data_IF_345066516953
#
_entry.id   IF_345066516953
#
_cell.length_a   1.000
_cell.length_b   1.000
_cell.length_c   1.000
_cell.angle_alpha   90.00
_cell.angle_beta   90.00
_cell.angle_gamma   90.00
#
_symmetry.space_group_name_H-M   'P 1'
#
loop_
_entity.id
_entity.type
_entity.pdbx_description
1 polymer ?
#
# COMPACT_ATOMS: atom_id res chain seq x y z
N UNK A 1 2.28 -16.51 -0.48
CA UNK A 1 4.02 -16.90 -0.33
C UNK A 1 4.06 -18.32 -0.55
N UNK A 2 3.73 -18.99 0.86
CA UNK A 2 3.72 -21.03 0.59
C UNK A 2 2.98 -21.26 -0.51
N UNK A 3 2.50 -21.02 -1.24
CA UNK A 3 2.27 -21.39 -2.73
C UNK A 3 2.90 -21.44 -3.49
N UNK A 4 4.12 -21.02 -3.41
CA UNK A 4 5.39 -20.78 -4.36
C UNK A 4 6.09 -22.20 -4.03
N UNK A 5 7.07 -23.17 -4.82
CA UNK A 5 7.77 -24.16 -4.16
C UNK A 5 9.27 -23.59 -4.14
N UNK A 6 9.66 -22.75 -5.23
CA UNK A 6 10.53 -21.93 -5.00
C UNK A 6 11.64 -21.18 -3.75
N UNK A 7 10.11 -20.80 -3.04
CA UNK A 7 9.88 -20.37 -1.48
C UNK A 7 10.29 -21.42 -0.64
N UNK A 8 11.81 -21.21 0.09
CA UNK A 8 12.49 -22.46 0.73
C UNK A 8 11.75 -21.66 2.33
N UNK A 9 12.15 -20.46 2.41
CA UNK A 9 11.79 -20.20 3.95
C UNK A 9 11.29 -18.53 3.91
N UNK A 10 10.01 -18.54 4.81
CA UNK A 10 9.60 -17.26 5.16
C UNK A 10 9.62 -16.76 7.07
N UNK A 11 10.51 -16.09 6.66
CA UNK A 11 10.62 -15.30 8.38
C UNK A 11 9.21 -14.06 8.28
N UNK A 12 8.27 -14.43 9.42
CA UNK A 12 7.03 -13.29 9.29
C UNK A 12 8.03 -12.66 10.69
N UNK A 13 7.85 -11.25 10.48
CA UNK A 13 7.94 -10.78 11.77
C UNK A 13 6.30 -9.48 11.98
N UNK A 14 6.04 -9.94 13.36
CA UNK A 14 4.48 -9.38 13.83
C UNK A 14 5.10 -8.66 14.95
N UNK A 15 4.56 -7.41 15.35
CA UNK A 15 4.58 -7.30 16.68
C UNK A 15 3.75 -8.03 18.13
N UNK A 16 2.30 -8.10 17.23
CA UNK A 16 0.49 -8.77 17.84
C UNK A 16 0.52 -10.31 18.04
N UNK A 17 1.43 -10.81 19.12
CA UNK A 17 1.04 -12.68 18.92
C UNK A 17 -0.23 -12.85 19.02
N UNK A 18 -1.23 -11.80 19.32
CA UNK A 18 -2.71 -12.53 19.32
C UNK A 18 -3.53 -12.05 18.08
N UNK A 19 -2.93 -11.58 17.17
CA UNK A 19 -3.34 -11.44 16.07
C UNK A 19 -2.86 -12.67 15.02
N UNK A 20 -1.83 -12.95 15.31
CA UNK A 20 -1.67 -14.24 14.13
C UNK A 20 -2.15 -15.83 14.97
N UNK A 21 -2.55 -15.68 16.87
CA UNK A 21 -3.33 -16.94 17.35
C UNK A 21 -4.66 -16.77 16.87
N UNK A 22 -5.07 -15.55 16.81
CA UNK A 22 -6.45 -15.08 16.46
C UNK A 22 -6.49 -15.61 14.71
N UNK A 23 -5.70 -15.08 13.83
CA UNK A 23 -5.31 -15.75 12.18
C UNK A 23 -5.77 -17.40 12.17
N UNK A 24 -4.66 -18.23 13.63
CA UNK A 24 -4.87 -19.53 13.09
C UNK A 24 -6.41 -20.06 13.87
N UNK A 25 -6.81 -19.67 14.47
CA UNK A 25 -7.95 -20.18 15.55
C UNK A 25 -9.29 -19.58 14.95
N UNK A 26 -9.17 -18.61 14.44
CA UNK A 26 -10.54 -17.89 13.98
C UNK A 26 -11.06 -18.58 13.11
N UNK A 27 -12.18 -19.31 13.30
CA UNK A 27 -12.52 -20.43 11.25
C UNK A 27 -12.74 -19.11 10.06
N UNK A 28 -13.38 -18.35 10.04
CA UNK A 28 -12.92 -17.63 9.23
C UNK A 28 -12.06 -16.86 8.85
N UNK A 29 -10.82 -16.47 9.68
CA UNK A 29 -9.48 -16.06 9.52
C UNK A 29 -8.63 -17.38 8.64
N UNK A 30 -8.85 -18.18 9.73
CA UNK A 30 -8.50 -19.59 8.86
C UNK A 30 -8.23 -20.23 7.48
N UNK A 31 -9.64 -20.09 7.25
CA UNK A 31 -10.61 -20.80 5.87
C UNK A 31 -9.87 -19.51 4.87
N UNK A 32 -9.70 -17.93 5.01
CA UNK A 32 -9.05 -17.20 4.50
C UNK A 32 -7.45 -17.38 3.85
N UNK A 33 -6.89 -17.53 4.92
CA UNK A 33 -5.37 -17.96 5.25
C UNK A 33 -4.95 -19.15 4.84
N UNK A 34 -5.93 -19.94 4.57
CA UNK A 34 -5.65 -21.52 4.28
C UNK A 34 -4.71 -22.54 5.26
N UNK A 35 -4.59 -21.84 6.28
CA UNK A 35 -3.44 -22.42 7.25
C UNK A 35 -2.21 -21.64 7.30
N UNK A 36 -1.76 -20.78 6.19
CA UNK A 36 -0.86 -20.47 5.69
C UNK A 36 0.45 -19.97 7.33
N UNK A 37 -0.07 -19.65 7.89
CA UNK A 37 0.96 -19.36 9.43
C UNK A 37 1.80 -20.53 9.95
N UNK A 38 0.35 -21.67 9.84
CA UNK A 38 0.73 -22.86 10.39
C UNK A 38 2.01 -23.88 9.25
N UNK A 39 2.11 -23.30 8.47
CA UNK A 39 2.84 -23.73 7.37
C UNK A 39 4.36 -24.15 7.93
N UNK A 40 4.96 -25.20 7.74
CA UNK A 40 6.17 -25.37 7.83
C UNK A 40 7.64 -24.75 7.14
N UNK A 41 7.33 -23.66 5.94
CA UNK A 41 8.01 -22.55 5.47
C UNK A 41 7.95 -21.67 6.14
N UNK A 42 7.01 -21.11 7.35
CA UNK A 42 6.49 -19.85 7.86
C UNK A 42 7.47 -19.81 8.85
N UNK A 43 8.43 -19.41 9.72
CA UNK A 43 8.74 -18.84 11.05
C UNK A 43 8.26 -17.46 11.29
N UNK A 44 7.51 -17.46 12.16
CA UNK A 44 6.90 -16.21 12.80
C UNK A 44 7.71 -15.92 14.29
N UNK A 45 8.25 -14.64 14.34
CA UNK A 45 9.09 -13.90 14.94
C UNK A 45 8.11 -12.58 16.02
N UNK A 46 7.86 -12.51 17.48
CA UNK A 46 7.20 -11.73 17.89
C UNK A 46 8.11 -10.39 18.21
N UNK A 47 8.53 -9.40 17.23
CA UNK A 47 9.06 -8.48 17.28
C UNK A 47 8.75 -7.30 16.57
N UNK A 48 8.98 -5.65 16.61
CA UNK A 48 9.28 -4.70 16.21
C UNK A 48 9.85 -4.19 14.88
N UNK A 49 8.85 -4.65 13.73
CA UNK A 49 9.93 -4.57 12.72
C UNK A 49 10.70 -3.85 12.07
N UNK A 50 10.32 -2.25 12.92
CA UNK A 50 11.74 -1.61 12.63
C UNK A 50 13.33 -1.98 13.34
N UNK A 51 12.85 -2.43 14.53
CA UNK A 51 14.29 -3.05 15.38
C UNK A 51 14.72 -4.31 15.25
N UNK A 52 13.55 -5.36 14.12
CA UNK A 52 14.40 -6.35 13.44
C UNK A 52 15.52 -5.73 12.27
N UNK A 53 14.72 -5.02 11.25
CA UNK A 53 15.36 -4.41 10.00
C UNK A 53 16.88 -3.99 10.39
N UNK A 54 16.45 -3.23 11.93
CA UNK A 54 17.77 -2.59 12.43
C UNK A 54 19.06 -3.48 12.89
N UNK A 55 18.69 -4.47 13.47
CA UNK A 55 19.36 -5.39 14.62
C UNK A 55 20.14 -6.85 13.62
N UNK A 56 19.21 -7.46 13.04
CA UNK A 56 19.71 -8.50 12.23
C UNK A 56 20.52 -8.37 11.10
N UNK A 57 21.17 -9.20 11.40
CA UNK A 57 22.34 -9.40 9.81
C UNK A 57 21.85 -9.93 8.39
N UNK A 58 20.54 -10.93 8.54
CA UNK A 58 20.10 -11.65 7.27
C UNK A 58 20.12 -11.17 5.97
N UNK A 59 19.98 -11.38 5.19
CA UNK A 59 19.59 -11.28 3.52
C UNK A 59 18.61 -12.18 3.34
N UNK A 60 17.81 -11.07 2.21
CA UNK A 60 16.47 -11.59 2.01
C UNK A 60 16.43 -10.88 0.27
N UNK A 61 16.25 -12.26 -0.83
CA UNK A 61 16.16 -11.86 -2.10
C UNK A 61 14.52 -11.46 -2.23
N UNK A 62 13.58 -11.07 -1.47
CA UNK A 62 12.49 -10.45 -1.48
C UNK A 62 12.30 -10.31 0.07
N UNK A 63 11.72 -9.07 0.21
CA UNK A 63 11.12 -8.23 1.30
C UNK A 63 9.86 -7.86 1.50
N UNK A 64 8.62 -8.16 1.99
CA UNK A 64 7.26 -7.92 1.86
C UNK A 64 6.57 -6.85 3.02
N UNK A 65 6.56 -5.70 3.05
CA UNK A 65 6.57 -4.76 4.07
C UNK A 65 4.96 -4.63 3.91
N UNK A 66 4.14 -4.84 5.12
CA UNK A 66 3.13 -4.88 4.83
C UNK A 66 2.15 -3.90 6.67
N UNK A 67 2.32 -2.82 6.28
CA UNK A 67 2.09 -2.33 7.80
C UNK A 67 0.87 -1.66 7.71
N UNK A 68 -0.02 -1.14 8.62
CA UNK A 68 -1.08 -0.15 8.60
C UNK A 68 -0.26 1.11 8.24
N UNK A 69 -1.49 1.96 7.51
CA UNK A 69 -1.64 3.32 7.73
C UNK A 69 -1.01 4.24 8.44
N UNK A 70 -0.24 4.44 8.52
CA UNK A 70 0.24 5.93 8.98
C UNK A 70 -0.53 7.11 10.05
N UNK A 71 -0.96 6.89 10.32
CA UNK A 71 -1.80 7.52 11.30
C UNK A 71 -1.61 7.84 12.79
N UNK A 72 -0.13 7.49 12.93
CA UNK A 72 0.59 8.38 13.90
C UNK A 72 2.25 8.44 13.83
N UNK A 73 2.66 8.71 14.62
CA UNK A 73 3.71 8.99 15.21
C UNK A 73 4.98 7.60 14.69
N UNK A 74 4.35 6.94 15.30
CA UNK A 74 5.12 5.51 15.48
C UNK A 74 4.65 4.48 14.99
N UNK A 75 3.63 4.91 13.76
CA UNK A 75 3.66 4.55 12.50
C UNK A 75 4.50 4.67 11.14
N UNK A 76 4.31 6.24 11.32
CA UNK A 76 5.14 7.32 10.49
C UNK A 76 6.78 6.92 10.39
N UNK A 77 6.79 6.27 11.72
CA UNK A 77 8.63 5.94 11.21
C UNK A 77 8.98 4.72 10.45
N UNK A 78 7.71 3.51 10.19
CA UNK A 78 7.89 2.65 9.41
C UNK A 78 8.19 3.35 8.04
N UNK A 79 7.73 4.08 7.74
CA UNK A 79 7.65 4.75 6.49
C UNK A 79 9.05 6.16 6.19
N UNK A 80 10.15 6.00 6.74
CA UNK A 80 10.75 6.67 7.03
C UNK A 80 12.10 6.56 5.94
N UNK A 81 12.97 7.41 5.30
CA UNK A 81 13.86 7.07 5.01
C UNK A 81 15.08 6.09 5.78
N UNK A 82 14.79 6.49 7.07
CA UNK A 82 15.69 5.54 7.99
C UNK A 82 15.23 4.02 8.17
N UNK A 83 14.25 3.83 8.21
CA UNK A 83 13.20 2.02 7.75
C UNK A 83 13.52 1.94 6.87
N UNK A 84 13.46 3.00 5.19
CA UNK A 84 14.20 1.83 3.95
C UNK A 84 15.66 1.89 4.18
N UNK A 85 15.98 2.21 4.71
CA UNK A 85 17.87 2.04 4.67
C UNK A 85 18.26 1.41 5.14
N UNK A 86 17.35 0.55 6.85
CA UNK A 86 17.68 -0.54 7.26
C UNK A 86 17.13 -1.78 6.19
N UNK A 87 15.94 -1.63 5.77
CA UNK A 87 15.83 -2.40 4.63
C UNK A 87 16.63 -2.80 3.42
N UNK A 88 16.81 -1.83 2.80
CA UNK A 88 17.65 -1.64 1.71
C UNK A 88 19.68 -2.75 2.22
N UNK A 89 19.46 -2.28 3.36
CA UNK A 89 21.16 -3.44 3.70
C UNK A 89 20.72 -4.78 3.76
N UNK A 90 19.43 -5.00 4.72
CA UNK A 90 18.80 -6.49 4.61
C UNK A 90 18.55 -7.49 3.07
N UNK A 91 18.31 -6.45 1.83
CA UNK A 91 18.24 -7.32 0.51
C UNK A 91 19.33 -7.51 0.21
N UNK A 92 19.58 -8.37 -0.70
CA UNK A 92 20.12 -9.09 -1.48
C UNK A 92 20.70 -7.59 -3.19
N UNK A 93 21.74 -8.21 -3.45
CA UNK A 93 21.73 -7.19 -4.61
C UNK A 93 21.01 -6.99 -5.52
N UNK A 94 20.28 -8.19 -6.16
CA UNK A 94 19.31 -8.81 -7.10
C UNK A 94 18.14 -8.99 -6.13
N UNK A 95 17.79 -8.92 -5.08
CA UNK A 95 16.33 -8.53 -4.48
C UNK A 95 15.82 -7.37 -5.02
N UNK A 96 14.38 -7.75 -4.14
CA UNK A 96 13.68 -7.03 -4.16
C UNK A 96 12.93 -6.68 -2.98
N UNK A 97 12.41 -4.95 -2.85
CA UNK A 97 11.32 -5.40 -1.79
C UNK A 97 9.71 -4.41 -2.52
N UNK A 98 8.31 -4.87 -1.77
CA UNK A 98 7.84 -4.57 -1.99
C UNK A 98 6.96 -4.14 -0.51
N UNK A 99 6.03 -2.48 -0.71
CA UNK A 99 5.35 -2.21 0.23
C UNK A 99 3.83 -1.76 -0.62
N UNK A 100 2.59 -2.16 0.92
CA UNK A 100 1.51 -1.00 0.27
C UNK A 100 1.73 0.55 0.22
N UNK A 101 1.05 0.85 -0.94
CA UNK A 101 1.43 2.19 -1.20
C UNK A 101 0.31 2.97 -0.72
N UNK A 102 -0.89 2.48 0.27
CA UNK A 102 -2.03 3.27 0.46
C UNK A 102 -1.68 4.89 0.31
N UNK A 103 -2.93 5.25 -0.82
CA UNK A 103 -2.80 6.63 -0.88
C UNK A 103 -2.43 7.06 -2.63
N UNK A 104 -1.77 6.10 -3.03
CA UNK A 104 -1.06 6.34 -4.63
C UNK A 104 -2.53 5.87 -5.53
N UNK A 105 -3.44 5.48 -5.06
CA UNK A 105 -4.46 5.70 -6.25
C UNK A 105 -5.45 6.41 -6.84
N UNK A 106 -5.09 7.68 -6.24
CA UNK A 106 -5.39 9.19 -7.04
C UNK A 106 -5.03 9.22 -8.08
N UNK A 107 -5.37 8.75 -9.05
CA UNK A 107 -5.16 9.64 -10.53
C UNK A 107 -6.03 9.73 -11.45
N UNK A 108 -5.90 10.64 -12.54
CA UNK A 108 -6.37 11.72 -13.42
C UNK A 108 -7.27 9.95 -14.11
N UNK A 109 -8.44 11.06 -14.44
CA UNK A 109 -8.95 9.66 -15.89
C UNK A 109 -7.97 9.76 -16.84
N UNK A 110 -8.64 8.35 -17.67
CA UNK A 110 -7.32 8.04 -18.48
C UNK A 110 -7.23 9.05 -19.71
N UNK A 111 -6.17 9.40 -20.15
CA UNK A 111 -6.34 10.37 -21.69
C UNK A 111 -6.57 9.31 -22.82
N UNK A 112 -6.53 10.68 -24.05
CA UNK A 112 -6.41 9.78 -25.10
C UNK A 112 -6.00 8.21 -25.49
N UNK A 113 -5.16 7.86 -25.07
CA UNK A 113 -3.93 7.23 -24.64
C UNK A 113 -4.15 6.11 -23.74
N UNK A 114 -5.22 6.27 -23.17
CA UNK A 114 -5.45 5.43 -21.87
C UNK A 114 -4.39 5.57 -20.72
N UNK A 115 -3.35 6.64 -20.68
CA UNK A 115 -2.37 6.80 -19.42
C UNK A 115 -3.31 7.55 -18.40
N UNK A 116 -3.04 7.47 -17.38
CA UNK A 116 -3.21 8.06 -15.97
C UNK A 116 -2.04 8.81 -15.65
N UNK A 117 -1.78 9.88 -14.68
CA UNK A 117 -1.21 10.38 -14.14
C UNK A 117 -1.33 10.74 -12.87
N UNK A 118 -0.79 10.84 -11.60
CA UNK A 118 -0.85 11.04 -10.44
C UNK A 118 -1.69 12.18 -10.14
N UNK A 119 -2.96 12.51 -9.53
CA UNK A 119 -3.46 13.70 -9.12
C UNK A 119 -2.14 14.46 -7.88
N UNK A 120 -2.21 16.00 -8.24
CA UNK A 120 -1.69 16.94 -7.10
C UNK A 120 -1.98 16.22 -5.24
N UNK A 121 -2.72 16.04 -5.23
CA UNK A 121 -3.13 15.16 -3.57
C UNK A 121 -2.31 14.04 -3.32
N UNK A 122 -2.03 13.17 -4.61
CA UNK A 122 -1.77 11.69 -4.28
C UNK A 122 -0.69 11.63 -3.27
N UNK A 123 -0.08 10.58 -2.59
CA UNK A 123 0.94 10.68 -1.30
C UNK A 123 1.87 9.70 -1.71
N UNK A 124 2.26 9.35 -3.84
CA UNK A 124 2.96 9.00 -3.94
C UNK A 124 4.66 9.55 -4.44
N UNK A 125 4.64 11.19 -4.48
CA UNK A 125 6.02 11.42 -4.06
C UNK A 125 6.36 11.15 -2.85
N UNK A 126 5.98 11.30 -1.65
CA UNK A 126 6.46 10.81 -0.05
C UNK A 126 7.30 10.19 -0.16
N UNK A 127 6.25 8.71 -0.29
CA UNK A 127 6.78 7.35 -0.69
C UNK A 127 8.22 6.95 -1.60
N UNK A 128 8.24 8.02 -2.91
CA UNK A 128 8.96 7.49 -3.89
C UNK A 128 10.36 8.48 -3.54
N UNK A 129 10.73 9.26 -2.80
CA UNK A 129 11.24 10.40 -3.00
C UNK A 129 11.56 10.10 -1.50
N UNK A 130 11.22 9.06 -0.56
CA UNK A 130 11.89 9.13 0.61
C UNK A 130 12.58 7.40 0.54
N UNK A 131 11.90 6.18 -0.49
CA UNK A 131 12.69 5.76 -1.04
C UNK A 131 13.66 5.51 -1.70
N UNK A 132 13.99 6.64 -2.78
CA UNK A 132 15.01 7.19 -3.15
C UNK A 132 16.24 7.53 -2.61
N UNK A 133 15.87 8.83 -1.51
CA UNK A 133 16.59 9.52 -0.57
C UNK A 133 17.39 7.81 0.41
N UNK A 134 16.45 7.09 0.45
CA UNK A 134 17.36 5.51 0.90
C UNK A 134 18.10 5.00 0.14
N UNK A 135 18.22 5.07 -1.12
CA UNK A 135 19.45 4.40 -2.13
C UNK A 135 19.13 3.82 -2.75
N UNK A 136 17.40 3.32 -2.69
CA UNK A 136 16.95 2.69 -3.87
C UNK A 136 17.16 3.12 -5.40
N UNK A 137 17.85 2.35 -5.88
CA UNK A 137 17.96 3.16 -7.48
C UNK A 137 16.54 3.14 -8.63
N UNK A 138 15.44 1.65 -8.17
CA UNK A 138 14.77 0.91 -9.13
C UNK A 138 13.45 1.23 -8.12
N UNK A 139 12.95 1.97 -8.70
CA UNK A 139 11.05 2.33 -7.94
C UNK A 139 10.39 2.01 -8.93
N UNK A 140 9.27 1.32 -8.27
CA UNK A 140 8.38 1.11 -9.77
C UNK A 140 7.30 1.37 -8.72
N UNK A 141 6.56 2.42 -8.91
CA UNK A 141 4.94 2.00 -8.74
C UNK A 141 3.93 1.69 -9.64
N UNK A 142 2.97 0.81 -8.95
CA UNK A 142 1.84 0.23 -9.60
C UNK A 142 0.69 -0.16 -8.85
N UNK A 143 -0.69 -0.19 -9.32
CA UNK A 143 -1.81 0.09 -8.62
C UNK A 143 -2.94 -1.40 -9.64
N UNK A 144 -3.02 -2.27 -8.35
CA UNK A 144 -3.90 -3.34 -8.68
C UNK A 144 -5.41 -3.14 -8.31
N UNK A 145 -6.19 -3.37 -9.50
CA UNK A 145 -7.72 -3.49 -9.38
C UNK A 145 -7.84 -4.75 -8.77
N UNK A 146 -8.17 -4.93 -7.99
CA UNK A 146 -8.86 -5.92 -6.60
C UNK A 146 -10.31 -6.17 -7.21
N UNK A 147 -11.20 -5.79 -7.82
CA UNK A 147 -12.85 -6.35 -8.30
C UNK A 147 -12.66 -5.42 -9.56
N UNK A 148 -13.93 -5.55 -10.89
CA UNK A 148 -14.30 -5.12 -11.72
C UNK A 148 -15.59 -3.72 -10.83
N UNK A 149 -15.05 -2.67 -11.87
CA UNK A 149 -15.54 -1.81 -11.55
C UNK A 149 -17.35 -1.79 -12.14
N UNK A 150 -17.76 -2.37 -11.10
CA UNK A 150 -19.94 -2.56 -11.67
C UNK A 150 -20.37 -1.08 -11.17
N UNK A 151 -20.41 -0.98 -12.65
CA UNK A 151 -21.55 0.64 -12.46
C UNK A 151 -22.60 0.42 -11.87
N UNK A 152 -23.15 -0.61 -11.80
CA UNK A 152 -24.57 -1.07 -11.13
C UNK A 152 -24.60 -0.92 -9.56
N UNK A 153 -23.47 -1.39 -9.04
CA UNK A 153 -23.54 -1.32 -7.74
C UNK A 153 -23.31 0.21 -7.21
N UNK A 154 -22.17 0.86 -7.84
CA UNK A 154 -22.16 2.08 -7.75
C UNK A 154 -23.39 3.16 -7.91
N UNK A 155 -24.34 3.17 -9.01
CA UNK A 155 -25.66 3.16 -9.50
C UNK A 155 -26.56 3.27 -7.99
N UNK A 156 -26.36 2.04 -7.45
CA UNK A 156 -27.65 1.39 -6.84
C UNK A 156 -26.93 1.86 -5.40
N UNK A 157 -25.52 2.04 -4.75
CA UNK A 157 -24.81 2.97 -4.22
C UNK A 157 -25.25 4.33 -3.74
N UNK A 158 -25.35 4.89 -5.12
CA UNK A 158 -25.56 6.22 -5.17
C UNK A 158 -27.08 6.45 -4.82
N UNK A 159 -28.01 5.53 -5.01
CA UNK A 159 -29.56 5.73 -4.82
C UNK A 159 -30.13 5.75 -3.47
N UNK A 160 -28.89 5.00 -2.46
CA UNK A 160 -29.29 4.88 -1.39
C UNK A 160 -29.07 5.91 -0.67
N UNK A 161 -30.03 6.44 -0.22
CA UNK A 161 -30.07 7.71 0.77
C UNK A 161 -30.00 7.60 1.95
N UNK A 162 -30.06 6.09 2.85
CA UNK A 162 -30.11 5.77 3.82
C UNK A 162 -28.77 5.54 4.59
N UNK A 163 -27.97 5.23 3.70
CA UNK A 163 -26.71 5.01 4.22
C UNK A 163 -25.85 6.44 4.61
N UNK A 164 -26.39 7.71 3.79
CA UNK A 164 -25.75 9.01 4.37
C UNK A 164 -26.21 9.89 5.48
N UNK A 165 -27.45 9.00 6.10
CA UNK A 165 -28.05 9.34 7.57
C UNK A 165 -27.28 9.36 8.79
N UNK A 166 -26.18 8.26 8.59
CA UNK A 166 -25.25 7.97 9.97
C UNK A 166 -23.83 8.87 9.80
N UNK A 167 -23.77 10.09 8.94
CA UNK A 167 -22.51 10.10 9.43
C UNK A 167 -22.67 12.08 9.17
N UNK A 168 -24.14 12.00 9.73
CA UNK A 168 -24.23 13.88 9.63
C UNK A 168 -25.43 14.11 10.78
N UNK A 169 -24.84 13.60 12.08
CA UNK A 169 -25.47 13.98 13.37
C UNK A 169 -24.74 15.61 13.65
N UNK A 170 -23.84 16.30 13.20
CA UNK A 170 -23.57 17.00 13.20
C UNK A 170 -24.17 18.43 12.17
N UNK A 171 -24.47 17.88 11.60
CA UNK A 171 -25.34 19.17 10.84
C UNK A 171 -26.80 19.58 10.99
N UNK A 172 -27.43 18.83 12.10
CA UNK A 172 -28.65 19.05 13.26
C UNK A 172 -28.81 20.51 13.14
N UNK A 173 -29.42 21.67 12.43
CA UNK A 173 -29.43 22.68 12.47
C UNK A 173 -28.87 23.94 12.09
N UNK A 174 -28.43 23.63 10.68
CA UNK A 174 -27.51 24.63 9.77
C UNK A 174 -29.41 24.35 8.77
N UNK A 175 -29.17 25.51 7.97
CA UNK A 175 -30.12 25.71 6.86
C UNK A 175 -30.10 24.82 5.79
N UNK A 176 -31.38 24.23 5.22
CA UNK A 176 -31.11 23.43 4.31
C UNK A 176 -30.56 23.00 3.23
N UNK A 177 -30.12 24.03 2.40
CA UNK A 177 -29.44 24.33 1.35
C UNK A 177 -27.75 23.61 1.98
N UNK A 178 -27.62 23.86 3.07
CA UNK A 178 -25.89 23.95 3.88
C UNK A 178 -25.92 22.29 4.07
N UNK A 179 -27.15 21.24 5.03
CA UNK A 179 -27.09 20.33 5.14
C UNK A 179 -26.97 19.77 3.47
N UNK A 180 -27.59 19.94 2.27
CA UNK A 180 -27.71 19.25 0.84
C UNK A 180 -26.41 19.49 0.49
N UNK A 181 -26.02 20.31 0.56
CA UNK A 181 -24.10 20.38 0.44
C UNK A 181 -23.17 19.49 0.95
N UNK A 182 -23.28 19.54 2.32
CA UNK A 182 -22.57 18.39 3.40
C UNK A 182 -23.43 16.79 2.86
N UNK A 183 -23.72 16.67 2.50
CA UNK A 183 -24.86 15.31 2.52
C UNK A 183 -24.24 15.31 0.85
N UNK A 184 -24.00 15.66 0.01
CA UNK A 184 -23.52 16.01 -1.41
C UNK A 184 -21.88 15.52 -1.35
N UNK A 185 -20.88 16.59 -0.25
CA UNK A 185 -19.80 16.00 -0.07
C UNK A 185 -20.23 14.61 0.69
N UNK A 186 -20.42 13.97 1.53
CA UNK A 186 -20.16 12.72 2.24
C UNK A 186 -20.45 11.59 1.40
N UNK A 187 -21.95 11.64 0.28
CA UNK A 187 -21.50 10.94 -0.74
C UNK A 187 -20.96 10.82 -1.66
N UNK A 188 -20.46 12.05 -2.15
CA UNK A 188 -19.10 11.47 -2.81
C UNK A 188 -18.03 11.44 -2.57
N UNK A 189 -17.75 11.41 -1.38
CA UNK A 189 -16.68 10.55 -0.13
C UNK A 189 -16.79 9.05 -0.36
N UNK A 190 -18.27 8.69 0.61
CA UNK A 190 -18.52 7.31 0.41
C UNK A 190 -18.09 6.60 -0.89
N UNK A 191 -18.26 7.49 -2.04
CA UNK A 191 -18.08 6.70 -3.25
C UNK A 191 -16.84 6.82 -4.28
N UNK A 192 -15.89 7.72 -3.85
CA UNK A 192 -14.27 7.51 -3.66
C UNK A 192 -13.95 6.41 -2.90
N UNK A 193 -14.61 6.53 -1.93
CA UNK A 193 -13.87 5.17 -0.96
C UNK A 193 -14.48 3.81 -1.17
N UNK A 194 -15.24 3.97 -2.25
CA UNK A 194 -15.96 2.88 -2.36
C UNK A 194 -15.26 2.54 -3.68
N UNK A 195 -14.80 3.56 -4.68
CA UNK A 195 -14.03 3.07 -5.92
C UNK A 195 -12.55 2.93 -5.05
N UNK A 196 -11.91 3.70 -4.87
CA UNK A 196 -10.35 3.16 -4.23
C UNK A 196 -10.31 1.80 -3.46
N UNK A 197 -11.78 1.63 -2.97
CA UNK A 197 -11.73 0.15 -2.28
C UNK A 197 -11.67 -1.50 -3.38
N UNK A 198 -11.53 -0.67 -4.69
CA UNK A 198 -11.12 -1.69 -5.57
C UNK A 198 -10.13 -1.89 -6.20
N UNK A 199 -9.04 -0.32 -5.73
CA UNK A 199 -7.86 -0.44 -6.66
C UNK A 199 -6.78 -0.37 -4.86
N UNK A 200 -5.48 -1.00 -4.86
CA UNK A 200 -4.90 -1.11 -3.99
C UNK A 200 -3.53 -0.63 -4.83
N UNK A 201 -2.63 0.66 -4.08
CA UNK A 201 -1.13 0.57 -4.41
C UNK A 201 -0.11 0.43 -4.05
N UNK A 202 0.78 -0.05 -4.82
CA UNK A 202 2.22 -0.65 -4.28
C UNK A 202 3.33 -0.30 -4.64
N UNK A 203 4.54 0.28 -4.25
CA UNK A 203 6.10 0.30 -4.44
C UNK A 203 6.90 -0.70 -4.14
N UNK A 204 7.01 -1.18 -5.67
CA UNK A 204 8.48 -1.79 -5.92
C UNK A 204 9.52 -1.59 -5.55
N UNK A 205 10.68 -1.56 -4.85
CA UNK A 205 12.16 -0.93 -5.02
C UNK A 205 12.89 -2.00 -5.33
N UNK A 206 14.14 -1.78 -5.66
CA UNK A 206 15.29 -2.01 -5.97
C UNK A 206 16.67 -1.74 -5.62
N UNK A 207 17.61 -2.84 -5.79
CA UNK A 207 19.06 -1.97 -5.73
C UNK A 207 19.63 -1.98 -6.84
N UNK A 208 19.57 -2.60 -7.72
CA UNK A 208 20.33 -2.69 -8.89
C UNK A 208 19.01 -2.79 -10.65
N UNK A 209 19.01 -2.09 -11.34
CA UNK A 209 17.80 -1.89 -12.42
C UNK A 209 17.99 -3.82 -13.26
N UNK A 210 19.34 -4.32 -13.56
CA UNK A 210 19.01 -5.75 -13.39
C UNK A 210 17.90 -6.89 -12.62
N UNK A 211 17.47 -5.92 -11.57
CA UNK A 211 16.38 -7.04 -11.21
C UNK A 211 15.19 -7.04 -11.76
N UNK A 212 14.63 -5.80 -12.39
CA UNK A 212 13.76 -5.81 -13.10
C UNK A 212 14.53 -6.28 -15.00
N UNK A 213 15.46 -6.64 -15.09
CA UNK A 213 14.78 -7.20 -16.70
C UNK A 213 14.36 -7.70 -17.15
N UNK A 214 14.74 -8.86 -17.83
CA UNK A 214 13.91 -9.71 -18.82
C UNK A 214 13.07 -10.61 -18.17
N UNK A 215 13.70 -11.43 -16.80
CA UNK A 215 13.09 -11.88 -16.23
C UNK A 215 11.14 -11.97 -15.19
N UNK A 216 11.29 -10.01 -14.84
CA UNK A 216 9.93 -9.90 -15.17
C UNK A 216 8.98 -10.07 -15.97
N UNK A 217 9.63 -9.65 -16.83
CA UNK A 217 8.33 -9.59 -18.35
C UNK A 217 8.01 -11.35 -18.30
N UNK A 218 8.81 -12.03 -18.17
CA UNK A 218 8.65 -13.66 -18.83
C UNK A 218 8.96 -13.97 -16.99
N UNK A 219 7.85 -14.46 -15.97
CA UNK A 219 8.32 -14.37 -15.00
C UNK A 219 8.52 -16.22 -14.77
N UNK A 220 9.34 -17.00 -14.21
CA UNK A 220 9.81 -18.73 -14.30
C UNK A 220 8.28 -18.81 -13.43
N UNK A 221 7.47 -18.67 -12.83
CA UNK A 221 6.17 -18.61 -12.50
C UNK A 221 4.92 -18.60 -13.13
N UNK A 222 4.33 -19.44 -13.28
CA UNK A 222 3.26 -19.89 -13.86
C UNK A 222 2.28 -18.20 -13.17
N UNK A 223 1.96 -17.76 -13.90
CA UNK A 223 1.10 -16.09 -13.55
C UNK A 223 -0.56 -16.74 -13.00
N UNK A 224 -0.48 -17.87 -12.99
CA UNK A 224 -2.05 -18.67 -12.81
C UNK A 224 -3.12 -17.88 -11.85
N UNK A 225 -2.12 -17.00 -10.76
CA UNK A 225 -2.97 -16.37 -9.91
C UNK A 225 -3.12 -14.82 -9.99
N UNK A 226 -2.54 -14.35 -10.94
CA UNK A 226 -2.78 -12.94 -11.53
C UNK A 226 -3.22 -13.18 -13.10
N UNK A 227 -4.58 -12.35 -13.43
CA UNK A 227 -4.58 -12.51 -14.50
C UNK A 227 -3.87 -11.45 -15.39
N UNK A 228 -2.94 -11.83 -16.49
CA UNK A 228 -2.45 -10.90 -17.38
C UNK A 228 -2.64 -9.93 -17.54
N UNK A 229 -3.77 -9.96 -17.76
CA UNK A 229 -4.78 -8.27 -17.88
C UNK A 229 -4.55 -7.34 -17.33
N UNK A 230 -4.98 -7.99 -15.41
CA UNK A 230 -5.01 -7.30 -14.41
C UNK A 230 -3.38 -6.73 -14.58
N UNK A 231 -2.33 -8.01 -14.28
CA UNK A 231 -0.81 -7.39 -14.36
C UNK A 231 -0.47 -6.39 -15.20
N UNK A 232 -1.02 -6.58 -16.49
CA UNK A 232 -0.58 -5.08 -17.32
C UNK A 232 -1.62 -4.23 -17.22
N UNK A 233 -2.51 -3.87 -16.66
CA UNK A 233 -2.99 -2.80 -15.90
C UNK A 233 -2.47 -2.52 -15.08
N UNK A 234 -1.66 -2.84 -14.07
CA UNK A 234 -1.44 -2.72 -13.03
C UNK A 234 -0.55 -1.14 -13.35
N UNK A 235 0.23 -1.45 -14.20
CA UNK A 235 1.42 -0.57 -15.02
C UNK A 235 1.41 0.84 -16.06
N UNK A 236 -0.28 1.21 -15.80
CA UNK A 236 -0.91 1.64 -17.06
C UNK A 236 -0.79 3.65 -16.49
N UNK A 237 -0.63 3.52 -15.53
CA UNK A 237 -0.27 5.20 -15.24
C UNK A 237 1.07 5.28 -14.76
N UNK A 238 1.53 6.82 -15.27
CA UNK A 238 2.83 7.17 -15.73
C UNK A 238 2.94 7.60 -14.46
N UNK A 239 3.77 7.41 -13.72
CA UNK A 239 4.20 7.89 -12.21
C UNK A 239 6.23 8.74 -12.43
N UNK A 240 5.68 10.12 -12.30
CA UNK A 240 7.05 10.48 -12.77
C UNK A 240 8.17 10.20 -12.38
N UNK A 241 9.46 10.00 -12.48
CA UNK A 241 10.40 9.80 -12.08
C UNK A 241 11.76 10.59 -11.58
N UNK A 242 12.71 10.77 -10.90
CA UNK A 242 13.76 11.55 -11.13
C UNK A 242 14.79 11.13 -10.50
N UNK A 243 16.52 11.95 -11.10
CA UNK A 243 17.51 10.92 -10.47
C UNK A 243 18.00 11.40 -9.15
N UNK A 244 17.33 12.84 -8.70
CA UNK A 244 17.76 12.88 -7.21
C UNK A 244 15.98 13.21 -6.59
N UNK A 245 16.25 12.92 -5.35
CA UNK A 245 15.02 12.57 -4.56
C UNK A 245 14.64 14.42 -4.24
N UNK A 246 13.49 15.12 -4.43
CA UNK A 246 12.79 16.05 -3.95
C UNK A 246 12.93 16.31 -2.43
N UNK A 247 13.90 16.71 -1.83
CA UNK A 247 13.81 16.82 -0.30
C UNK A 247 12.71 17.20 0.48
N UNK A 248 12.34 17.66 -0.37
CA UNK A 248 10.74 18.99 0.75
C UNK A 248 9.76 17.92 0.57
N UNK A 249 10.16 16.68 0.07
CA UNK A 249 8.85 15.57 0.03
C UNK A 249 9.32 14.01 0.82
N UNK A 250 10.73 14.37 1.31
CA UNK A 250 11.54 12.88 1.82
C UNK A 250 10.73 13.05 3.27
N UNK A 251 10.37 11.85 3.87
CA UNK A 251 9.60 11.32 5.00
C UNK A 251 10.78 11.13 5.92
N UNK A 252 11.11 11.39 6.92
CA UNK A 252 12.55 11.08 8.01
C UNK A 252 11.72 11.05 9.41
N UNK A 253 12.44 10.15 10.29
CA UNK A 253 12.28 9.78 11.71
C UNK A 253 12.28 11.64 12.19
N UNK A 254 13.50 12.07 11.65
CA UNK A 254 14.05 13.46 12.10
C UNK A 254 13.32 14.98 11.79
N UNK A 255 12.43 14.54 10.46
CA UNK A 255 11.54 15.44 9.53
C UNK A 255 10.91 14.69 9.15
N UNK A 256 8.81 14.70 9.96
CA UNK A 256 8.43 13.80 9.56
C UNK A 256 7.89 14.51 8.17
N UNK A 257 7.51 14.21 7.15
CA UNK A 257 6.78 14.23 6.16
C UNK A 257 5.44 13.34 5.68
N UNK A 258 4.61 13.89 6.05
CA UNK A 258 3.18 13.00 6.09
C UNK A 258 2.36 13.86 4.50
N UNK A 259 2.16 12.74 3.93
CA UNK A 259 1.36 12.65 2.45
C UNK A 259 -0.09 13.35 3.21
N UNK A 260 -0.59 13.74 1.53
CA UNK A 260 -1.37 15.44 2.00
C UNK A 260 -2.96 14.72 1.78
N UNK A 261 -2.84 13.20 1.62
CA UNK A 261 -4.23 12.67 1.51
C UNK A 261 -4.87 12.80 3.35
N UNK A 262 -6.00 12.45 3.25
CA UNK A 262 -6.99 12.15 4.63
C UNK A 262 -6.63 10.54 4.87
N UNK A 263 -5.65 9.81 3.91
CA UNK A 263 -5.80 8.42 4.11
C UNK A 263 -4.28 8.81 5.62
N UNK A 264 -3.71 9.72 5.42
CA UNK A 264 -2.68 10.08 6.15
C UNK A 264 -3.28 11.26 7.47
N UNK A 265 -4.10 10.22 8.49
CA UNK A 265 -4.64 10.92 10.02
C UNK A 265 -3.42 11.43 10.59
N UNK A 266 -2.18 11.45 10.58
CA UNK A 266 -1.38 11.47 12.36
C UNK A 266 -1.70 12.53 13.19
N UNK A 267 -2.66 11.96 14.28
CA UNK A 267 -2.98 12.60 15.35
C UNK A 267 -1.78 13.05 16.17
N UNK A 268 -1.72 14.97 15.72
CA UNK A 268 -0.54 15.31 16.73
C UNK A 268 -1.09 15.21 18.05
N UNK A 269 0.45 14.69 18.86
CA UNK A 269 0.58 14.04 19.93
C UNK A 269 -0.15 15.50 20.76
N UNK A 270 -1.90 15.90 20.74
CA UNK A 270 -2.25 16.95 21.92
C UNK A 270 -3.71 16.13 22.18
#
# INVERSE_FOLDING_TARGET
LVKYDAVEEIVHIDLDPTLVETAQTNPALLAANDGSFSHPKVHTTFRDGFQYVRTEDERFPAIYVDFPLPNDYNLAKLYSVEFYKFVRQMLTDDGFAVFDASGIGLVSPPDGARRQYPDDVNDWPVYYNTIKAAGFEVITPYLSTLGFYDTKLLNEAIRRTDIVHTEIDDAVGLPEQFQLLLRKAAVQKILANYVLSFQQGFMMMGKDPSVFSKRYWKPPVPLRILNALRFHQSFLTDFPTSEEPDWSKVNSIMLPRFPTTGFWEPRLPW
#
